data_IF_699720747907
#
_entry.id   IF_699720747907
#
_cell.length_a   1.000
_cell.length_b   1.000
_cell.length_c   1.000
_cell.angle_alpha   90.00
_cell.angle_beta   90.00
_cell.angle_gamma   90.00
#
_symmetry.space_group_name_H-M   'P 1'
#
loop_
_entity.id
_entity.type
_entity.pdbx_description
1 polymer ?
#
# COMPACT_ATOMS: atom_id res chain seq x y z
N UNK A 1 -3.40 13.99 -1.32
CA UNK A 1 -2.16 13.29 -1.29
C UNK A 1 -1.56 14.06 -2.25
N UNK A 2 -0.23 13.84 -2.18
CA UNK A 2 0.79 14.20 -3.41
C UNK A 2 1.32 12.78 -3.76
N UNK A 3 2.31 12.73 -4.86
CA UNK A 3 2.18 11.68 -5.79
C UNK A 3 2.34 10.33 -4.77
N UNK A 4 1.93 8.87 -4.86
CA UNK A 4 1.89 7.79 -4.33
C UNK A 4 3.87 7.46 -3.89
N UNK A 5 4.31 7.08 -2.97
CA UNK A 5 4.98 6.89 -3.30
C UNK A 5 5.55 5.75 -2.14
N UNK A 6 6.71 5.11 -2.39
CA UNK A 6 6.77 4.45 -0.22
C UNK A 6 6.95 4.99 1.01
N UNK A 7 6.68 6.53 0.54
CA UNK A 7 6.64 6.93 1.50
C UNK A 7 5.17 7.60 2.42
N UNK A 8 4.34 7.04 1.65
CA UNK A 8 3.05 6.93 2.10
C UNK A 8 2.68 6.66 3.10
N UNK A 9 1.79 7.35 3.78
CA UNK A 9 1.33 6.65 5.32
C UNK A 9 -0.05 5.54 4.78
N UNK A 10 0.28 4.30 4.90
CA UNK A 10 -0.89 3.20 4.48
C UNK A 10 -2.20 4.02 5.20
N UNK A 11 -2.02 4.32 6.23
CA UNK A 11 -3.66 5.45 6.80
C UNK A 11 -4.49 5.99 5.75
N UNK A 12 -3.69 7.72 5.12
CA UNK A 12 -3.81 7.67 3.93
C UNK A 12 -4.41 7.16 2.83
N UNK A 13 -3.41 6.03 2.40
CA UNK A 13 -3.60 5.35 1.15
C UNK A 13 -5.05 4.43 1.31
N UNK A 14 -4.94 4.08 2.33
CA UNK A 14 -6.47 3.14 2.55
C UNK A 14 -7.91 4.02 3.13
N UNK A 15 -7.29 5.34 3.27
CA UNK A 15 -8.43 6.32 3.37
C UNK A 15 -9.22 6.88 1.83
N UNK A 16 -8.19 7.43 1.05
CA UNK A 16 -8.21 7.90 0.16
C UNK A 16 -8.45 6.73 -1.28
N UNK A 17 -7.57 5.18 -1.23
CA UNK A 17 -8.19 4.50 -1.81
C UNK A 17 -8.65 3.30 -1.50
N UNK A 18 -9.62 3.35 -1.01
CA UNK A 18 -9.78 1.58 -0.18
C UNK A 18 -10.01 0.31 -1.03
N UNK A 19 -10.13 0.88 -2.27
CA UNK A 19 -9.46 -0.20 -3.42
C UNK A 19 -8.34 -1.10 -3.38
N UNK A 20 -7.85 -0.43 -2.70
CA UNK A 20 -5.94 -0.32 -2.80
C UNK A 20 -5.95 -1.72 -1.92
N UNK A 21 -6.78 -1.58 -0.69
CA UNK A 21 -6.62 -2.67 0.43
C UNK A 21 -7.26 -3.91 -0.03
N UNK A 22 -8.24 -3.63 -0.93
CA UNK A 22 -8.66 -5.00 -1.34
C UNK A 22 -7.85 -6.21 -2.91
N UNK A 23 -6.93 -4.65 -3.49
CA UNK A 23 -6.11 -4.86 -4.55
C UNK A 23 -4.81 -5.86 -3.73
N UNK A 24 -4.54 -4.98 -2.92
CA UNK A 24 -3.30 -5.53 -1.84
C UNK A 24 -3.44 -6.71 -1.52
N UNK A 25 -4.86 -7.15 -0.75
CA UNK A 25 -4.25 -8.40 -0.13
C UNK A 25 -5.04 -9.59 -0.78
N UNK A 26 -5.59 -9.74 -1.95
CA UNK A 26 -5.15 -10.48 -3.18
C UNK A 26 -3.63 -10.82 -3.48
N UNK A 27 -2.88 -10.25 -2.73
CA UNK A 27 -1.19 -10.32 -3.60
C UNK A 27 -0.83 -10.36 -2.11
N UNK A 28 -0.91 -10.48 -1.26
CA UNK A 28 -0.52 -11.45 0.66
C UNK A 28 -0.04 -10.11 0.72
N UNK A 29 -0.34 -8.69 0.73
CA UNK A 29 -0.18 -8.24 1.71
C UNK A 29 -1.65 -7.53 2.60
N UNK A 30 -1.54 -7.24 3.73
CA UNK A 30 -2.52 -6.51 4.32
C UNK A 30 -2.24 -5.12 4.54
N UNK A 31 -3.34 -4.09 3.97
CA UNK A 31 -3.08 -2.53 4.42
C UNK A 31 -3.94 -2.28 5.64
N UNK A 32 -4.53 -3.44 6.32
CA UNK A 32 -5.47 -3.31 7.19
C UNK A 32 -4.62 -4.30 8.92
N UNK A 33 -4.39 -3.46 9.67
CA UNK A 33 -4.17 -4.27 11.36
C UNK A 33 -5.77 -5.17 11.46
N UNK A 34 -5.53 -5.41 13.00
CA UNK A 34 -6.77 -6.04 13.79
C UNK A 34 -7.72 -5.06 13.70
N UNK A 35 -7.59 -3.68 13.95
CA UNK A 35 -8.65 -2.64 14.09
C UNK A 35 -8.54 -1.33 13.26
N UNK A 36 -7.73 -1.33 12.24
CA UNK A 36 -7.59 -0.32 11.66
C UNK A 36 -6.26 -0.59 10.59
N UNK A 37 -5.86 0.73 10.00
CA UNK A 37 -4.84 0.60 8.68
C UNK A 37 -3.47 0.62 9.85
N UNK A 38 -2.91 -0.32 8.97
CA UNK A 38 -1.42 -0.65 9.61
C UNK A 38 -0.85 0.63 9.52
N UNK A 39 -0.08 0.48 10.80
CA UNK A 39 0.57 2.09 11.18
C UNK A 39 2.05 2.24 10.11
N UNK A 40 2.62 3.41 10.12
CA UNK A 40 3.64 3.61 8.73
C UNK A 40 3.42 3.74 7.75
N UNK A 41 4.52 3.71 6.96
CA UNK A 41 4.52 4.42 5.39
C UNK A 41 4.13 2.79 4.72
N UNK A 42 3.76 3.12 3.76
CA UNK A 42 3.88 1.74 2.52
C UNK A 42 4.94 0.94 2.60
N UNK A 43 6.18 1.32 2.31
CA UNK A 43 7.64 1.00 2.30
C UNK A 43 8.07 0.40 3.31
N UNK A 44 7.82 0.85 4.68
CA UNK A 44 7.86 -0.03 6.04
C UNK A 44 7.04 -1.14 5.91
N UNK A 45 5.96 -1.33 5.87
CA UNK A 45 5.09 -2.49 5.44
C UNK A 45 5.57 -3.16 4.77
N UNK A 46 5.55 -3.04 3.29
CA UNK A 46 5.92 -3.95 2.20
C UNK A 46 7.37 -5.29 2.74
N UNK A 47 8.38 -3.95 3.74
CA UNK A 47 9.68 -4.87 3.79
C UNK A 47 8.65 -5.96 5.50
N UNK A 48 8.33 -5.46 5.85
CA UNK A 48 7.80 -5.92 7.35
C UNK A 48 6.89 -7.13 6.55
N UNK A 49 6.50 -7.17 5.67
CA UNK A 49 5.55 -8.23 5.00
C UNK A 49 6.64 -9.30 3.88
N UNK A 50 8.09 -9.11 3.94
CA UNK A 50 8.67 -9.72 3.11
C UNK A 50 8.65 -9.45 1.18
N UNK A 51 7.74 -8.60 1.25
CA UNK A 51 7.74 -7.89 -0.21
C UNK A 51 9.66 -7.97 -0.71
N UNK A 52 9.76 -8.86 -1.70
CA UNK A 52 10.98 -8.66 -2.15
C UNK A 52 11.10 -7.76 -2.87
N UNK A 53 10.31 -6.87 -3.56
CA UNK A 53 10.76 -5.79 -4.78
C UNK A 53 9.79 -4.48 -4.24
N UNK A 54 9.79 -3.63 -3.26
CA UNK A 54 8.42 -2.61 -2.71
C UNK A 54 8.58 -1.43 -3.68
N UNK A 55 9.53 -1.40 -4.51
CA UNK A 55 9.26 -0.14 -5.73
C UNK A 55 8.40 -0.95 -7.14
N UNK A 56 8.64 -2.14 -7.42
CA UNK A 56 8.11 -2.88 -8.15
C UNK A 56 6.17 -3.22 -7.80
N UNK A 57 5.75 -3.07 -6.27
CA UNK A 57 4.79 -3.10 -6.03
C UNK A 57 3.83 -1.94 -5.99
N UNK A 58 4.67 -1.09 -5.43
CA UNK A 58 3.71 0.44 -5.78
C UNK A 58 3.75 0.67 -6.96
N UNK A 59 5.16 0.38 -8.18
CA UNK A 59 4.44 0.86 -9.86
C UNK A 59 3.35 -0.09 -9.89
N UNK A 60 3.09 -1.09 -9.42
CA UNK A 60 1.87 -2.00 -10.17
C UNK A 60 0.16 -1.36 -9.10
N UNK A 61 0.56 -1.17 -8.34
CA UNK A 61 -0.55 -0.30 -6.95
C UNK A 61 -1.05 0.90 -8.03
N UNK A 62 -0.32 1.78 -8.01
CA UNK A 62 0.04 2.85 -9.60
C UNK A 62 -0.61 2.72 -10.05
N UNK A 63 -0.34 1.64 -11.30
CA UNK A 63 -0.99 0.75 -12.40
C UNK A 63 -2.09 0.85 -11.97
N UNK A 64 -3.07 0.05 -11.05
CA UNK A 64 -4.16 -0.03 -10.43
C UNK A 64 -4.90 1.39 -10.78
N UNK A 65 -4.41 1.99 -10.15
CA UNK A 65 -4.94 3.16 -9.33
C UNK A 65 -5.09 3.79 -10.71
N UNK A 66 -4.88 3.68 -11.83
CA UNK A 66 -4.86 4.71 -12.98
C UNK A 66 -4.19 6.07 -12.21
N UNK A 67 -3.14 6.08 -11.49
CA UNK A 67 -2.28 7.01 -11.44
C UNK A 67 -0.82 6.74 -11.82
N UNK A 68 -0.46 7.08 -12.91
CA UNK A 68 -0.02 7.34 -14.00
C UNK A 68 1.54 8.47 -13.33
#
# INVERSE_FOLDING_TARGET
MGPLSLDTPVEDLVREHPEAAGWAVVRGVSFLGCCDAAPGSLGDLLRRRGVADPERFLTDLKGFLGRE
#
